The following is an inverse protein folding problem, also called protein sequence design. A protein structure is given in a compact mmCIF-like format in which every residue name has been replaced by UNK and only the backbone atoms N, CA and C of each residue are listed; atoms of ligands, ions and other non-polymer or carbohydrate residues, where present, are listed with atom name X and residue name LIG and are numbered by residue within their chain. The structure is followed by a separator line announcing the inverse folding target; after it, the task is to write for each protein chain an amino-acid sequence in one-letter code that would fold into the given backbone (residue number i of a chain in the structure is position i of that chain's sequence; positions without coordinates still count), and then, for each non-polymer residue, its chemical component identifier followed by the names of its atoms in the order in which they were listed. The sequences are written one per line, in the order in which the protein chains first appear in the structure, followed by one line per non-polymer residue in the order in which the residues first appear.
data_IF_183972428721
#
_entry.id   IF_183972428721
#
_cell.length_a   1.000
_cell.length_b   1.000
_cell.length_c   1.000
_cell.angle_alpha   90.00
_cell.angle_beta   90.00
_cell.angle_gamma   90.00
#
_symmetry.space_group_name_H-M   'P 1'
#
loop_
_entity.id
_entity.type
_entity.pdbx_description
1 polymer ?
#
# COMPACT_ATOMS: atom_id res chain seq x y z
N UNK A 1 -8.65 -7.44 -17.11
CA UNK A 1 -8.60 -8.76 -16.77
C UNK A 1 -8.33 -8.28 -14.82
N UNK A 2 -9.52 -9.21 -13.94
CA UNK A 2 -9.02 -9.55 -12.56
C UNK A 2 -8.32 -10.70 -12.50
N UNK A 3 -6.80 -10.26 -12.11
CA UNK A 3 -6.43 -11.15 -11.71
C UNK A 3 -6.29 -11.83 -10.53
N UNK A 4 -6.23 -13.28 -10.24
CA UNK A 4 -6.52 -13.80 -8.39
C UNK A 4 -5.56 -13.68 -8.35
N UNK A 5 -5.37 -13.75 -6.60
CA UNK A 5 -4.23 -13.14 -5.62
C UNK A 5 -3.05 -14.35 -5.93
N UNK A 6 -3.15 -15.04 -6.62
CA UNK A 6 -2.15 -16.26 -7.64
C UNK A 6 -2.82 -16.77 -8.83
N UNK A 7 -2.12 -16.57 -10.29
CA UNK A 7 -2.51 -16.57 -11.31
C UNK A 7 -1.61 -16.79 -12.69
N UNK A 8 -1.03 -17.95 -12.62
CA UNK A 8 -0.78 -18.68 -13.91
C UNK A 8 -1.18 -18.06 -15.97
N UNK A 9 -0.31 -17.50 -16.56
CA UNK A 9 -1.10 -16.79 -18.17
C UNK A 9 -0.32 -17.76 -18.49
N UNK A 10 -0.57 -18.25 -19.25
CA UNK A 10 0.08 -19.51 -20.18
C UNK A 10 -0.57 -18.77 -21.85
N UNK A 11 0.53 -18.00 -22.62
CA UNK A 11 0.24 -17.31 -23.85
C UNK A 11 0.85 -18.28 -25.21
N UNK A 12 0.30 -18.99 -25.59
CA UNK A 12 0.51 -20.16 -26.64
C UNK A 12 0.68 -18.71 -28.01
N UNK A 13 1.68 -18.20 -27.77
CA UNK A 13 2.23 -17.80 -29.47
C UNK A 13 2.48 -18.95 -30.25
N UNK A 14 1.89 -19.12 -31.52
CA UNK A 14 2.30 -20.08 -32.84
C UNK A 14 3.05 -20.07 -33.37
N UNK A 15 4.72 -20.26 -32.88
CA UNK A 15 5.58 -20.94 -32.87
C UNK A 15 6.99 -21.03 -31.48
N UNK A 16 6.74 -22.12 -31.31
CA UNK A 16 7.16 -22.98 -30.69
C UNK A 16 7.78 -22.91 -29.52
N UNK A 17 7.79 -21.60 -28.53
CA UNK A 17 7.86 -21.34 -27.37
C UNK A 17 7.00 -20.79 -26.36
N UNK A 18 6.41 -22.13 -25.87
CA UNK A 18 5.10 -21.56 -24.27
C UNK A 18 5.88 -20.91 -23.34
N UNK A 19 5.19 -19.28 -23.32
CA UNK A 19 5.79 -18.85 -22.11
C UNK A 19 4.85 -19.09 -20.85
N UNK A 20 5.57 -19.12 -19.82
CA UNK A 20 4.26 -19.46 -18.05
C UNK A 20 5.35 -18.34 -17.65
N UNK A 21 3.99 -17.61 -17.48
CA UNK A 21 4.45 -16.31 -16.26
C UNK A 21 3.61 -17.01 -15.28
N UNK A 22 4.20 -16.93 -13.70
CA UNK A 22 3.22 -16.57 -12.29
C UNK A 22 3.04 -14.83 -12.13
N UNK A 23 1.98 -14.65 -11.60
CA UNK A 23 1.46 -13.28 -11.11
C UNK A 23 1.55 -13.57 -9.49
N UNK A 24 2.06 -12.55 -8.75
CA UNK A 24 1.52 -12.59 -6.94
C UNK A 24 1.43 -11.30 -6.71
N UNK A 25 0.29 -10.56 -6.44
CA UNK A 25 0.67 -9.59 -5.64
C UNK A 25 1.04 -9.32 -4.16
N UNK A 26 0.69 -11.10 -3.47
CA UNK A 26 1.21 -11.15 -2.19
C UNK A 26 2.62 -11.67 -1.97
N UNK A 27 3.45 -11.14 -0.35
CA UNK A 27 4.17 -11.74 -0.29
C UNK A 27 4.57 -13.56 -0.51
N UNK A 28 6.04 -13.57 -0.57
CA UNK A 28 5.99 -15.26 -0.90
C UNK A 28 5.32 -16.15 0.64
N UNK A 29 5.25 -15.65 1.58
CA UNK A 29 4.50 -16.20 2.79
C UNK A 29 3.03 -16.20 2.56
N UNK A 30 2.65 -16.03 1.63
CA UNK A 30 1.07 -15.69 1.35
C UNK A 30 0.60 -16.07 0.08
N UNK A 31 1.64 -16.57 -0.92
CA UNK A 31 1.53 -16.60 -2.43
C UNK A 31 0.53 -18.10 -2.59
N UNK A 32 0.49 -18.86 -1.57
CA UNK A 32 -0.22 -20.47 -1.22
C UNK A 32 -0.38 -21.07 -2.68
N UNK A 33 1.34 -21.00 -3.00
CA UNK A 33 1.54 -22.04 -3.99
C UNK A 33 2.61 -23.09 -4.01
N UNK A 34 2.96 -24.13 -4.49
CA UNK A 34 3.90 -25.32 -4.85
C UNK A 34 4.09 -24.96 -6.30
N UNK A 35 5.47 -25.07 -6.08
CA UNK A 35 5.98 -25.56 -7.26
C UNK A 35 5.88 -27.02 -7.64
N UNK A 36 5.34 -27.30 -9.20
CA UNK A 36 5.23 -28.98 -9.60
C UNK A 36 6.51 -29.16 -9.17
N UNK A 37 7.54 -28.09 -10.01
CA UNK A 37 9.08 -28.75 -10.37
C UNK A 37 9.89 -27.17 -10.41
N UNK A 38 11.65 -27.46 -10.28
CA UNK A 38 12.19 -26.51 -10.35
C UNK A 38 12.15 -25.42 -11.67
N UNK A 39 12.32 -24.01 -12.05
CA UNK A 39 11.92 -23.81 -12.89
C UNK A 39 10.94 -24.01 -13.78
N UNK A 40 9.80 -23.95 -13.21
CA UNK A 40 8.40 -24.24 -13.61
C UNK A 40 7.45 -23.02 -14.39
N UNK A 41 8.32 -21.74 -14.43
CA UNK A 41 7.75 -20.79 -15.01
C UNK A 41 9.39 -19.59 -15.55
N UNK A 42 8.91 -19.46 -16.95
CA UNK A 42 9.94 -18.41 -17.74
C UNK A 42 10.13 -17.36 -16.87
N UNK A 43 8.67 -16.78 -16.57
CA UNK A 43 9.28 -15.27 -15.88
C UNK A 43 7.92 -14.94 -15.05
N UNK A 44 8.07 -14.22 -13.81
CA UNK A 44 7.55 -14.07 -12.67
C UNK A 44 6.60 -12.23 -12.60
N UNK A 45 5.87 -12.09 -12.56
CA UNK A 45 5.03 -10.61 -12.27
C UNK A 45 4.94 -10.36 -10.57
N UNK A 46 5.01 -9.66 -10.02
CA UNK A 46 5.31 -9.32 -8.30
C UNK A 46 5.28 -7.63 -8.38
N UNK A 47 4.90 -7.47 -6.97
CA UNK A 47 5.04 -6.56 -6.22
C UNK A 47 6.51 -5.66 -6.18
N UNK A 48 7.78 -6.47 -6.32
CA UNK A 48 8.74 -5.92 -5.89
C UNK A 48 9.00 -5.60 -7.06
N UNK A 49 10.13 -4.69 -6.82
CA UNK A 49 11.21 -3.60 -7.20
C UNK A 49 11.95 -4.65 -8.29
N UNK A 50 12.17 -5.50 -8.09
CA UNK A 50 13.41 -6.68 -8.35
C UNK A 50 12.81 -7.82 -9.32
N UNK A 51 11.65 -7.87 -9.38
CA UNK A 51 10.80 -8.89 -10.44
C UNK A 51 10.99 -8.53 -11.41
N UNK A 52 11.06 -9.73 -12.32
CA UNK A 52 11.03 -9.32 -13.85
C UNK A 52 10.23 -8.61 -14.62
N UNK A 53 8.71 -8.71 -14.09
CA UNK A 53 8.04 -7.89 -14.36
C UNK A 53 7.68 -6.92 -13.07
N UNK A 54 8.09 -5.99 -12.24
CA UNK A 54 7.66 -5.26 -11.51
C UNK A 54 5.97 -5.01 -11.60
N UNK A 55 5.27 -4.87 -10.67
CA UNK A 55 3.77 -4.19 -10.54
C UNK A 55 3.63 -3.81 -9.42
N UNK A 56 4.37 -2.80 -8.63
CA UNK A 56 4.73 -2.19 -7.30
C UNK A 56 2.91 -1.70 -6.89
N UNK A 57 2.53 -1.87 -6.23
CA UNK A 57 0.94 -1.37 -5.28
C UNK A 57 1.01 0.41 -5.70
N UNK A 58 2.51 0.92 -5.42
CA UNK A 58 2.16 2.22 -6.13
C UNK A 58 3.68 2.78 -6.53
N UNK A 59 3.75 3.55 -7.79
CA UNK A 59 4.95 3.94 -8.58
C UNK A 59 5.04 6.40 -8.15
N UNK A 60 6.09 6.09 -8.21
CA UNK A 60 5.82 8.24 -8.32
C UNK A 60 6.14 8.15 -10.01
N UNK A 61 5.80 9.19 -10.81
CA UNK A 61 5.86 9.55 -12.03
C UNK A 61 6.07 10.95 -11.95
N UNK A 62 7.31 11.68 -12.81
CA UNK A 62 6.85 12.93 -12.80
C UNK A 62 6.08 13.38 -13.53
N UNK A 63 5.47 14.77 -13.20
CA UNK A 63 4.47 15.21 -13.65
C UNK A 63 5.06 15.61 -15.16
N UNK A 64 4.34 15.67 -15.81
CA UNK A 64 4.75 16.34 -17.66
C UNK A 64 4.52 18.05 -16.79
N UNK A 65 5.72 19.06 -17.41
CA UNK A 65 5.45 20.74 -17.42
C UNK A 65 4.40 20.83 -17.33
N UNK A 66 3.16 20.75 -17.80
CA UNK A 66 1.68 21.29 -17.94
C UNK A 66 1.10 20.46 -16.77
N UNK A 67 1.37 19.84 -16.11
CA UNK A 67 0.25 18.46 -14.95
C UNK A 67 1.15 18.98 -13.43
N UNK A 68 2.11 20.24 -13.65
CA UNK A 68 2.81 20.11 -12.29
C UNK A 68 1.81 21.64 -11.73
N UNK A 69 1.65 21.01 -10.21
CA UNK A 69 1.09 22.14 -9.75
C UNK A 69 1.58 23.69 -9.69
N UNK A 70 1.02 24.83 -10.26
CA UNK A 70 1.08 25.61 -10.67
C UNK A 70 1.04 26.80 -8.72
N UNK A 71 1.36 27.07 -7.93
CA UNK A 71 1.64 27.69 -6.78
C UNK A 71 1.99 27.05 -5.41
N UNK A 72 1.63 27.31 -4.94
CA UNK A 72 2.10 27.08 -2.90
C UNK A 72 1.28 25.24 -2.87
N UNK A 73 2.56 24.35 -2.90
CA UNK A 73 2.02 23.31 -2.72
C UNK A 73 1.28 22.87 -1.44
N UNK A 74 1.57 23.58 -0.53
CA UNK A 74 1.85 23.34 0.78
C UNK A 74 1.08 24.84 1.43
N UNK A 75 -0.46 24.42 2.31
CA UNK A 75 -1.02 25.44 2.79
C UNK A 75 -0.36 25.60 3.94
N UNK A 76 -0.05 26.54 4.42
CA UNK A 76 1.13 25.94 5.83
C UNK A 76 -0.45 27.23 7.23
N UNK A 77 -0.98 27.75 6.58
CA UNK A 77 -2.65 28.09 7.52
C UNK A 77 -3.20 26.77 8.27
N UNK A 78 -3.52 25.78 6.62
CA UNK A 78 -3.68 24.33 7.32
C UNK A 78 -3.24 23.86 8.20
N UNK A 79 -2.10 23.83 7.93
CA UNK A 79 -1.54 22.70 8.73
C UNK A 79 -0.84 23.23 9.64
N UNK A 80 -0.92 24.45 10.40
CA UNK A 80 -1.12 25.46 11.63
C UNK A 80 -2.00 25.05 12.72
N UNK A 81 -3.22 24.80 12.32
CA UNK A 81 -4.32 24.77 12.83
C UNK A 81 -4.12 22.97 13.13
N UNK A 82 -3.68 22.33 12.40
CA UNK A 82 -3.84 20.53 12.68
C UNK A 82 -3.72 20.12 14.49
N UNK A 83 -4.08 19.62 14.95
CA UNK A 83 -3.85 19.13 16.59
C UNK A 83 -3.42 17.32 16.76
N UNK A 84 -3.62 16.92 15.12
CA UNK A 84 -3.18 15.14 14.84
C UNK A 84 -2.39 15.53 14.01
N UNK A 85 -1.15 14.51 14.64
CA UNK A 85 -0.01 14.19 13.55
C UNK A 85 -0.33 12.65 12.54
N UNK A 86 -1.06 12.20 12.45
CA UNK A 86 -1.07 11.31 11.26
C UNK A 86 -2.51 10.45 11.25
N UNK A 87 -3.39 10.29 10.50
CA UNK A 87 -4.18 9.45 10.14
C UNK A 87 -3.83 8.06 9.69
N UNK A 88 -4.72 6.83 9.86
CA UNK A 88 -4.27 5.22 9.33
C UNK A 88 -5.51 4.91 9.30
N UNK A 89 -5.72 4.47 7.96
CA UNK A 89 -6.71 4.06 7.65
C UNK A 89 -6.70 2.99 7.52
N UNK A 90 -7.09 1.47 7.97
CA UNK A 90 -7.00 0.53 8.02
C UNK A 90 -8.50 -0.72 8.23
N UNK A 91 -8.42 -1.76 7.77
CA UNK A 91 -9.32 -2.63 7.84
C UNK A 91 -9.49 -3.92 8.20
N UNK A 92 -7.90 -4.13 8.30
CA UNK A 92 -7.48 -5.67 9.15
C UNK A 92 -6.36 -5.39 10.38
N UNK A 93 -6.81 -5.52 11.46
CA UNK A 93 -6.37 -5.28 12.58
C UNK A 93 -4.98 -6.54 12.85
N UNK A 94 -5.38 -7.75 12.75
CA UNK A 94 -4.22 -8.80 12.91
C UNK A 94 -3.54 -9.22 12.03
N UNK A 95 -1.81 -8.39 11.78
CA UNK A 95 -1.56 -8.45 10.52
C UNK A 95 -0.19 -9.33 10.73
N UNK A 96 0.76 -10.27 10.16
CA UNK A 96 1.93 -10.63 10.36
C UNK A 96 3.21 -9.60 10.49
N UNK A 97 2.97 -8.18 9.61
CA UNK A 97 3.63 -7.35 9.92
C UNK A 97 3.74 -6.31 11.27
N UNK A 98 2.43 -6.84 12.06
CA UNK A 98 2.66 -6.07 13.38
C UNK A 98 2.42 -4.53 13.18
N UNK A 99 1.63 -3.93 12.18
CA UNK A 99 1.49 -2.79 12.32
C UNK A 99 0.80 -2.13 13.41
N UNK A 100 -0.52 -2.87 13.75
CA UNK A 100 -1.01 -2.35 15.09
C UNK A 100 -0.19 -2.41 16.11
N UNK A 101 0.34 -2.76 16.16
CA UNK A 101 1.77 -2.70 17.27
C UNK A 101 2.36 -1.63 17.16
N UNK A 102 3.00 -1.29 15.84
CA UNK A 102 3.52 -0.07 16.00
C UNK A 102 2.84 1.13 15.68
N UNK A 103 1.36 1.11 15.23
CA UNK A 103 0.73 2.59 15.95
C UNK A 103 0.29 2.40 16.95
N UNK A 104 0.16 1.58 17.89
CA UNK A 104 0.02 1.41 19.28
C UNK A 104 1.56 2.02 19.85
N UNK A 105 2.42 1.71 19.65
CA UNK A 105 3.45 2.11 20.25
C UNK A 105 3.97 3.70 19.89
N UNK A 106 3.34 4.22 18.76
CA UNK A 106 3.64 5.44 18.19
C UNK A 106 2.65 6.40 18.69
N UNK A 107 1.31 6.11 19.08
CA UNK A 107 0.61 6.34 20.18
C UNK A 107 1.17 6.73 21.88
N UNK A 108 1.64 5.46 22.07
CA UNK A 108 1.64 5.42 23.35
C UNK A 108 3.21 5.90 24.09
N UNK A 109 3.91 6.13 23.29
CA UNK A 109 5.55 6.36 23.18
C UNK A 109 5.44 8.06 22.88
N UNK A 110 5.72 8.95 24.08
CA UNK A 110 6.34 9.91 23.79
C UNK A 110 7.85 9.42 23.25
N UNK A 111 8.35 9.41 22.05
CA UNK A 111 9.59 9.36 21.01
C UNK A 111 10.53 9.77 21.45
N UNK A 112 12.04 9.36 21.52
CA UNK A 112 13.10 9.42 22.05
C UNK A 112 13.11 11.20 22.38
N UNK A 113 12.79 12.12 21.40
CA UNK A 113 12.34 13.20 21.55
C UNK A 113 11.45 14.69 21.61
N UNK A 114 10.56 13.31 21.58
CA UNK A 114 9.25 14.38 22.01
C UNK A 114 8.49 13.96 23.16
N UNK A 115 8.11 14.66 23.94
CA UNK A 115 8.13 14.77 25.37
C UNK A 115 6.35 14.45 25.27
N UNK A 116 5.99 14.45 24.33
CA UNK A 116 4.10 14.46 24.38
C UNK A 116 4.01 12.79 23.46
N UNK A 117 2.73 12.32 23.70
CA UNK A 117 2.24 11.67 22.65
C UNK A 117 1.72 11.91 21.20
N UNK A 118 2.16 11.45 20.42
CA UNK A 118 2.21 11.66 19.34
C UNK A 118 0.46 10.90 18.78
N UNK A 119 -0.36 11.92 18.24
CA UNK A 119 -2.22 11.88 17.94
C UNK A 119 -2.03 10.98 16.63
N UNK A 120 -2.56 9.96 16.77
CA UNK A 120 -2.89 9.44 15.73
C UNK A 120 -4.24 9.17 15.51
N UNK A 121 -4.59 9.10 14.52
CA UNK A 121 -6.78 9.06 14.24
C UNK A 121 -6.52 7.69 13.41
N UNK A 122 -7.41 6.91 13.93
CA UNK A 122 -7.93 5.07 13.06
C UNK A 122 -8.90 5.76 12.34
N UNK A 123 -9.07 5.20 11.56
CA UNK A 123 -10.17 4.94 10.31
C UNK A 123 -10.59 3.46 9.82
N UNK A 124 -11.33 3.28 10.02
CA UNK A 124 -11.99 2.10 9.37
C UNK A 124 -12.27 1.05 10.57
N UNK A 125 -12.44 -0.45 10.34
CA UNK A 125 -12.29 -1.45 10.82
C UNK A 125 -11.68 -1.73 12.26
N UNK A 126 -10.48 -1.40 12.49
CA UNK A 126 -9.89 -1.34 13.72
C UNK A 126 -9.56 -0.26 14.65
N UNK A 127 -10.48 1.14 14.18
CA UNK A 127 -10.38 2.58 15.10
C UNK A 127 -12.19 2.49 15.10
N UNK A 128 -11.96 3.52 16.35
CA UNK A 128 -13.33 4.28 16.25
C UNK A 128 -14.32 5.16 15.12
N UNK A 129 -13.20 5.45 14.16
CA UNK A 129 -13.49 6.56 13.39
C UNK A 129 -13.92 5.45 11.74
N UNK A 130 -15.36 5.48 11.40
CA UNK A 130 -15.43 4.28 10.87
C UNK A 130 -15.74 5.33 9.27
N UNK A 131 -14.59 5.04 8.44
CA UNK A 131 -14.90 5.18 7.22
C UNK A 131 -16.11 4.17 6.23
N UNK A 132 -17.18 4.59 5.61
CA UNK A 132 -18.02 4.36 4.14
C UNK A 132 -17.08 4.46 3.13
N UNK A 133 -16.73 3.34 2.22
CA UNK A 133 -16.16 3.14 1.09
C UNK A 133 -16.44 4.58 -0.11
N UNK A 134 -15.60 5.28 -0.21
CA UNK A 134 -16.56 6.50 -1.08
C UNK A 134 -15.94 7.90 -1.22
N UNK A 135 -15.09 8.19 0.14
CA UNK A 135 -14.52 9.84 -0.26
C UNK A 135 -14.73 10.34 0.61
N UNK A 136 -15.48 10.03 1.70
CA UNK A 136 -15.98 11.40 2.66
C UNK A 136 -14.90 11.38 3.80
N UNK A 137 -14.44 10.30 4.11
CA UNK A 137 -13.16 10.81 4.93
C UNK A 137 -11.88 11.35 4.50
N UNK A 138 -11.69 11.69 3.56
CA UNK A 138 -10.58 12.69 2.81
C UNK A 138 -10.98 13.73 3.49
N UNK A 139 -12.09 14.03 3.40
CA UNK A 139 -12.22 15.63 3.71
C UNK A 139 -12.61 16.07 5.40
N UNK A 140 -12.25 14.64 6.20
CA UNK A 140 -11.80 14.32 7.73
C UNK A 140 -10.72 15.14 8.25
N UNK A 141 -9.73 14.71 7.16
CA UNK A 141 -7.77 14.98 7.00
C UNK A 141 -7.47 16.24 6.86
N UNK A 142 -8.66 17.55 6.59
CA UNK A 142 -8.94 18.75 6.28
C UNK A 142 -9.37 19.58 7.10
N UNK A 143 -9.99 19.00 8.58
CA UNK A 143 -10.50 19.50 9.50
C UNK A 143 -9.87 19.49 10.24
N UNK A 144 -9.00 18.26 10.86
CA UNK A 144 -8.50 17.77 12.08
C UNK A 144 -6.69 18.40 12.40
#
# INVERSE_FOLDING_TARGET
MRLRASHMLTENKGFGTKFETWGTPESPANADFELPYPDFFNMSLGFRHDTPAASPYGYTIKFAPKSRPQGELINMSLINGKTKGAAWFVSHCATNSKRELYVKELKAASTVNVKESFPVDIYGGCGHLKCARGGACESMLDKE
#
